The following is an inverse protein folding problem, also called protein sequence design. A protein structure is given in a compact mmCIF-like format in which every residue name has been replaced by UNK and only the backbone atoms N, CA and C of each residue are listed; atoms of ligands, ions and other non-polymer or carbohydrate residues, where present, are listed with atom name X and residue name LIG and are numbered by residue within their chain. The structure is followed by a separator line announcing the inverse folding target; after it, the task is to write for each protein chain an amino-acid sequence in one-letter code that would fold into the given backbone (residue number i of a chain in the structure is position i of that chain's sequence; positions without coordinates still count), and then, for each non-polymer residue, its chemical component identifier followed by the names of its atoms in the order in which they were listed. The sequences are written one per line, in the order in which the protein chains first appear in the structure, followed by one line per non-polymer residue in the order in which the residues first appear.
data_IF_702989089623
#
_entry.id   IF_702989089623
#
_cell.length_a   1.000
_cell.length_b   1.000
_cell.length_c   1.000
_cell.angle_alpha   90.00
_cell.angle_beta   90.00
_cell.angle_gamma   90.00
#
_symmetry.space_group_name_H-M   'P 1'
#
loop_
_entity.id
_entity.type
_entity.pdbx_description
1 polymer ?
#
# COMPACT_ATOMS: atom_id res chain seq x y z
N UNK A 1 14.40 26.66 -14.57
CA UNK A 1 14.24 26.20 -13.49
C UNK A 1 13.93 24.69 -13.54
N UNK A 2 14.54 23.92 -13.67
CA UNK A 2 14.43 22.14 -13.74
C UNK A 2 13.27 21.46 -12.26
N UNK A 3 12.39 20.97 -13.12
CA UNK A 3 10.96 20.24 -12.30
C UNK A 3 11.57 19.28 -11.84
N UNK A 4 12.50 19.35 -10.50
CA UNK A 4 13.05 18.12 -9.77
C UNK A 4 11.71 17.14 -9.24
N UNK A 5 10.86 17.67 -8.93
CA UNK A 5 10.06 16.81 -8.34
C UNK A 5 9.20 16.14 -9.70
N UNK A 6 8.78 16.15 -10.78
CA UNK A 6 8.61 15.94 -11.90
C UNK A 6 9.25 14.49 -12.39
N UNK A 7 11.10 14.75 -12.05
CA UNK A 7 11.65 14.36 -12.32
C UNK A 7 11.53 12.42 -11.75
N UNK A 8 11.62 13.26 -10.24
CA UNK A 8 11.67 12.04 -9.29
C UNK A 8 10.12 11.29 -9.44
N UNK A 9 9.03 11.49 -9.59
CA UNK A 9 8.28 11.04 -9.79
C UNK A 9 8.22 9.78 -10.89
N UNK A 10 8.76 10.23 -12.34
CA UNK A 10 9.11 9.67 -13.48
C UNK A 10 9.68 8.22 -13.12
N UNK A 11 11.00 8.44 -12.26
CA UNK A 11 12.11 7.76 -12.08
C UNK A 11 11.23 6.05 -11.27
N UNK A 12 10.47 6.97 -10.54
CA UNK A 12 9.74 5.78 -9.57
C UNK A 12 8.57 5.09 -10.64
N UNK A 13 7.85 5.73 -11.09
CA UNK A 13 6.81 5.11 -11.89
C UNK A 13 7.76 3.95 -13.31
N UNK A 14 8.44 4.27 -14.07
CA UNK A 14 9.36 3.97 -14.58
C UNK A 14 9.94 2.61 -14.30
N UNK A 15 10.13 2.65 -12.65
CA UNK A 15 10.68 1.69 -11.81
C UNK A 15 9.62 0.58 -11.80
N UNK A 16 8.50 0.81 -10.95
CA UNK A 16 7.50 0.14 -10.48
C UNK A 16 6.59 -0.49 -12.29
N UNK A 17 6.85 0.01 -13.39
CA UNK A 17 6.51 -0.34 -14.46
C UNK A 17 6.96 -1.36 -15.03
N UNK A 18 8.33 -1.65 -14.90
CA UNK A 18 9.18 -2.88 -14.65
C UNK A 18 9.22 -4.49 -14.31
N UNK A 19 8.36 -3.40 -13.15
CA UNK A 19 8.46 -5.40 -11.83
C UNK A 19 7.26 -6.21 -12.61
N UNK A 20 7.74 -7.27 -12.72
CA UNK A 20 6.94 -8.35 -12.56
C UNK A 20 5.84 -9.07 -12.02
N UNK A 21 5.74 -8.06 -10.70
CA UNK A 21 4.17 -8.21 -9.94
C UNK A 21 3.84 -6.35 -10.07
N UNK A 22 3.15 -5.89 -10.18
CA UNK A 22 2.74 -4.36 -10.08
C UNK A 22 1.38 -4.70 -9.45
N UNK A 23 0.42 -5.54 -9.01
CA UNK A 23 -0.44 -5.77 -8.04
C UNK A 23 -0.26 -6.07 -6.99
N UNK A 24 -1.05 -5.40 -5.84
CA UNK A 24 -0.79 -5.76 -4.44
C UNK A 24 -1.31 -7.00 -4.03
N UNK A 25 -2.59 -7.52 -5.07
CA UNK A 25 -2.75 -8.53 -4.91
C UNK A 25 -2.52 -9.99 -5.72
N UNK A 26 -1.81 -9.87 -6.52
CA UNK A 26 -0.58 -10.59 -6.75
C UNK A 26 0.36 -11.12 -6.25
N UNK A 27 0.95 -10.61 -5.33
CA UNK A 27 2.28 -10.36 -4.64
C UNK A 27 2.15 -11.57 -4.03
N UNK A 28 2.84 -12.68 -3.89
CA UNK A 28 2.85 -14.06 -3.17
C UNK A 28 3.30 -13.77 -1.47
N UNK A 29 4.28 -12.69 -1.30
CA UNK A 29 3.91 -12.41 0.12
C UNK A 29 2.43 -12.16 0.80
N UNK A 30 1.84 -11.28 0.16
CA UNK A 30 1.01 -10.60 0.74
C UNK A 30 0.01 -12.05 0.88
N UNK A 31 -0.24 -12.51 -0.09
CA UNK A 31 -0.99 -13.91 -0.28
C UNK A 31 -0.84 -14.61 0.57
N UNK A 32 -0.01 -15.09 1.09
CA UNK A 32 0.90 -15.89 2.22
C UNK A 32 0.40 -15.32 3.68
N UNK A 33 0.51 -14.42 4.02
CA UNK A 33 -0.07 -13.80 5.31
C UNK A 33 -1.49 -13.37 5.56
N UNK A 34 -2.26 -13.51 4.61
CA UNK A 34 -3.55 -13.58 4.56
C UNK A 34 -4.30 -15.20 4.64
N UNK A 35 -3.45 -15.98 4.09
CA UNK A 35 -3.98 -17.39 4.30
C UNK A 35 -3.48 -18.23 5.38
N UNK A 36 -2.35 -17.74 5.66
CA UNK A 36 -1.30 -18.46 7.55
C UNK A 36 -2.61 -17.48 8.25
N UNK A 37 -2.55 -16.02 8.29
CA UNK A 37 -2.74 -15.41 9.26
C UNK A 37 -3.91 -14.44 9.74
N UNK A 38 -3.73 -13.58 8.70
CA UNK A 38 -4.82 -12.47 8.62
C UNK A 38 -6.66 -13.09 8.22
N UNK A 39 -6.26 -14.03 7.54
CA UNK A 39 -7.54 -14.88 7.05
C UNK A 39 -8.23 -14.04 5.94
N UNK A 40 -9.39 -12.93 5.81
CA UNK A 40 -9.95 -12.00 4.74
C UNK A 40 -9.62 -10.85 5.09
N UNK A 41 -9.53 -9.99 3.79
CA UNK A 41 -9.75 -8.50 3.98
C UNK A 41 -10.96 -8.25 4.63
N UNK A 42 -10.91 -7.29 5.48
CA UNK A 42 -11.87 -6.64 6.70
C UNK A 42 -11.89 -7.71 7.41
N UNK A 43 -11.59 -8.83 7.69
CA UNK A 43 -12.14 -9.90 8.98
C UNK A 43 -11.68 -9.11 10.30
N UNK A 44 -12.22 -9.48 11.55
CA UNK A 44 -11.86 -9.09 12.98
C UNK A 44 -10.26 -8.38 13.43
N UNK A 45 -9.38 -9.59 12.94
CA UNK A 45 -8.32 -9.79 13.01
C UNK A 45 -7.25 -8.51 12.09
N UNK A 46 -7.64 -8.27 10.76
CA UNK A 46 -7.56 -7.06 10.13
C UNK A 46 -7.84 -6.11 10.07
N UNK A 47 -9.12 -5.66 11.01
CA UNK A 47 -9.53 -4.50 11.31
C UNK A 47 -8.97 -4.19 12.96
N UNK A 48 -8.34 -4.68 13.35
CA UNK A 48 -7.47 -4.91 14.92
C UNK A 48 -5.80 -4.50 14.21
N UNK A 49 -5.47 -5.08 13.71
CA UNK A 49 -4.26 -4.94 13.06
C UNK A 49 -3.94 -3.61 12.17
N UNK A 50 -4.90 -3.57 10.82
CA UNK A 50 -4.40 -3.37 10.29
C UNK A 50 -5.07 -1.52 9.77
N UNK A 51 -5.87 -1.14 10.56
CA UNK A 51 -7.28 -0.18 10.12
C UNK A 51 -7.21 0.55 11.26
N UNK A 52 -6.97 1.98 11.25
CA UNK A 52 -7.11 2.84 12.63
C UNK A 52 -8.50 3.70 12.23
N UNK A 53 -8.32 4.65 13.39
CA UNK A 53 -9.70 5.47 13.45
C UNK A 53 -8.92 6.93 13.40
N UNK A 54 -10.19 7.86 12.73
CA UNK A 54 -9.24 9.24 12.68
C UNK A 54 -10.24 9.76 13.27
N UNK A 55 -10.03 10.87 14.50
CA UNK A 55 -10.67 11.69 15.14
C UNK A 55 -10.68 13.47 14.85
N UNK A 56 -11.69 13.93 14.73
CA UNK A 56 -11.83 15.20 13.72
C UNK A 56 -11.34 16.01 15.01
N UNK A 57 -10.09 16.47 14.32
CA UNK A 57 -9.33 17.50 14.57
C UNK A 57 -9.57 19.16 14.27
N UNK A 58 -9.81 20.04 15.28
CA UNK A 58 -9.85 21.48 14.63
C UNK A 58 -8.62 22.17 14.10
N UNK A 59 -9.35 22.36 12.65
CA UNK A 59 -8.24 23.68 12.07
C UNK A 59 -8.08 24.59 12.85
N UNK A 60 -6.58 25.08 12.95
CA UNK A 60 -6.20 25.69 13.53
C UNK A 60 -6.65 27.04 12.71
#
# INVERSE_FOLDING_TARGET
TTDLCGLRADALYREDAGKPVRKSHENPAIKLIYSEFLGEPNSHKAHELLHTTYTKKSRY
#
